data_IF_696915096436
#
_entry.id   IF_696915096436
#
_cell.length_a   1.000
_cell.length_b   1.000
_cell.length_c   1.000
_cell.angle_alpha   90.00
_cell.angle_beta   90.00
_cell.angle_gamma   90.00
#
_symmetry.space_group_name_H-M   'P 1'
#
loop_
_entity.id
_entity.type
_entity.pdbx_description
1 polymer ?
#
# COMPACT_ATOMS: atom_id res chain seq x y z
N UNK A 1 -7.07 -4.52 16.10
CA UNK A 1 -5.96 -3.95 16.04
C UNK A 1 -6.29 -2.74 14.79
N UNK A 2 -6.33 -1.70 15.34
CA UNK A 2 -6.38 -0.37 14.09
C UNK A 2 -4.77 -0.63 14.28
N UNK A 3 -3.86 -0.76 13.32
CA UNK A 3 -2.54 0.02 12.76
C UNK A 3 -2.62 1.15 12.30
N UNK A 4 -2.03 2.28 13.51
CA UNK A 4 -1.74 3.53 12.56
C UNK A 4 -1.25 3.90 10.84
N UNK A 5 -1.65 3.88 10.12
CA UNK A 5 -1.34 3.73 8.77
C UNK A 5 -2.16 3.99 7.72
N UNK A 6 -1.68 3.81 6.37
CA UNK A 6 -2.18 4.14 5.51
C UNK A 6 -1.81 3.33 4.13
N UNK A 7 -2.92 3.15 3.21
CA UNK A 7 -2.73 2.21 1.87
C UNK A 7 -2.94 3.08 0.97
N UNK A 8 -2.49 3.73 -0.31
CA UNK A 8 -2.71 4.37 -1.47
C UNK A 8 -2.74 3.13 -2.65
N UNK A 9 -3.85 3.20 -3.65
CA UNK A 9 -3.80 2.33 -4.65
C UNK A 9 -3.87 3.08 -5.81
N UNK A 10 -3.04 3.10 -6.53
CA UNK A 10 -3.63 3.16 -8.29
C UNK A 10 -4.12 2.12 -9.04
N UNK A 11 -4.71 2.61 -9.79
CA UNK A 11 -5.57 1.87 -10.91
C UNK A 11 -5.95 2.84 -11.51
N UNK A 12 -6.33 2.22 -13.19
CA UNK A 12 -7.10 3.11 -13.47
C UNK A 12 -8.81 3.21 -13.90
N UNK A 13 -8.94 2.50 -13.24
CA UNK A 13 -10.54 2.43 -12.22
C UNK A 13 -10.51 2.74 -11.12
N UNK A 14 -10.99 4.02 -10.67
CA UNK A 14 -11.17 4.69 -9.42
C UNK A 14 -11.93 3.41 -8.82
N UNK A 15 -12.83 2.87 -8.76
CA UNK A 15 -13.87 2.10 -8.06
C UNK A 15 -12.61 0.58 -7.80
N UNK A 16 -12.25 0.12 -8.34
CA UNK A 16 -11.24 -0.79 -8.29
C UNK A 16 -10.02 -0.61 -7.27
N UNK A 17 -9.79 0.96 -7.24
CA UNK A 17 -8.57 1.81 -6.69
C UNK A 17 -9.28 1.38 -5.08
N UNK A 18 -10.32 2.11 -4.88
CA UNK A 18 -11.17 2.08 -3.72
C UNK A 18 -10.96 0.73 -2.99
N UNK A 19 -11.89 0.13 -3.44
CA UNK A 19 -11.74 -1.21 -3.27
C UNK A 19 -10.54 -2.01 -2.57
N UNK A 20 -9.30 -2.27 -3.54
CA UNK A 20 -7.98 -2.55 -3.06
C UNK A 20 -7.96 -2.09 -1.89
N UNK A 21 -7.93 -0.76 -2.20
CA UNK A 21 -7.46 0.05 -0.78
C UNK A 21 -7.92 -0.45 0.40
N UNK A 22 -9.43 -0.43 0.25
CA UNK A 22 -9.91 -1.12 1.72
C UNK A 22 -9.41 -2.54 2.08
N UNK A 23 -9.34 -3.57 0.80
CA UNK A 23 -8.83 -4.95 0.91
C UNK A 23 -7.67 -5.06 1.53
N UNK A 24 -6.49 -4.06 0.98
CA UNK A 24 -4.77 -4.34 1.41
C UNK A 24 -4.81 -3.46 2.70
N UNK A 25 -5.50 -2.69 3.07
CA UNK A 25 -5.77 -1.74 4.65
C UNK A 25 -6.17 -2.90 5.84
N UNK A 26 -6.92 -4.18 5.12
CA UNK A 26 -7.46 -4.44 6.42
C UNK A 26 -6.37 -6.12 6.44
N UNK A 27 -5.53 -6.12 5.18
CA UNK A 27 -4.61 -7.45 5.36
C UNK A 27 -3.28 -7.24 6.51
N UNK A 28 -2.93 -8.03 6.62
CA UNK A 28 -1.35 -7.97 7.53
C UNK A 28 -0.68 -7.12 6.29
N UNK A 29 0.27 -6.24 7.08
CA UNK A 29 1.25 -5.20 6.13
C UNK A 29 2.20 -6.04 5.20
N UNK A 30 2.71 -7.14 5.84
CA UNK A 30 3.53 -7.69 4.95
C UNK A 30 2.92 -8.46 4.09
N UNK A 31 2.14 -8.98 4.14
CA UNK A 31 1.29 -10.10 3.02
C UNK A 31 0.10 -8.99 2.18
N UNK A 32 -0.27 -7.97 2.67
CA UNK A 32 -0.69 -7.38 1.39
C UNK A 32 0.21 -6.57 0.80
N UNK A 33 1.77 -5.78 1.13
CA UNK A 33 2.80 -6.12 0.35
C UNK A 33 2.85 -6.90 -1.10
N UNK A 34 3.46 -8.69 -0.15
CA UNK A 34 3.72 -9.46 -0.99
C UNK A 34 2.11 -10.23 -1.86
N UNK A 35 1.49 -9.81 -1.58
CA UNK A 35 0.11 -10.06 -2.30
C UNK A 35 -0.06 -9.14 -3.63
N UNK A 36 0.28 -7.19 -3.49
CA UNK A 36 -0.10 -6.97 -4.23
C UNK A 36 1.43 -6.88 -5.60
N UNK A 37 2.53 -7.12 -4.99
CA UNK A 37 3.58 -7.53 -5.65
C UNK A 37 3.05 -8.71 -7.01
N UNK A 38 2.83 -9.80 -6.12
CA UNK A 38 2.19 -11.07 -6.86
C UNK A 38 1.46 -10.65 -7.83
N UNK A 39 0.22 -9.37 -8.29
CA UNK A 39 -0.61 -9.65 -9.07
C UNK A 39 -0.36 -7.80 -9.59
N UNK A 40 0.34 -7.63 -9.52
CA UNK A 40 1.58 -5.77 -10.26
C UNK A 40 0.38 -5.00 -9.89
N UNK A 41 0.08 -5.09 -8.70
CA UNK A 41 -0.66 -3.99 -7.92
C UNK A 41 0.03 -2.65 -7.48
N UNK A 42 -0.30 -1.77 -8.42
CA UNK A 42 0.43 -0.46 -8.37
C UNK A 42 -0.16 -0.08 -6.56
N UNK A 43 0.80 -0.48 -5.34
CA UNK A 43 0.29 0.14 -3.93
C UNK A 43 1.47 0.67 -3.25
N UNK A 44 0.93 1.87 -2.31
CA UNK A 44 2.07 2.37 -1.64
C UNK A 44 1.60 2.13 0.07
N UNK A 45 2.20 1.77 1.31
CA UNK A 45 2.35 1.69 1.96
C UNK A 45 2.72 2.11 3.20
N UNK A 46 2.19 2.97 4.04
CA UNK A 46 2.36 3.74 4.97
C UNK A 46 2.28 3.39 6.52
N UNK A 47 2.89 2.71 7.24
CA UNK A 47 2.93 2.28 8.75
C UNK A 47 3.54 3.40 9.37
N UNK A 48 2.57 3.68 10.42
CA UNK A 48 3.39 4.34 11.40
C UNK A 48 3.84 3.85 12.25
N UNK A 49 4.88 3.80 13.10
CA UNK A 49 5.20 3.18 14.74
C UNK A 49 4.33 3.79 15.66
N UNK A 50 3.81 3.66 16.69
CA UNK A 50 2.57 4.03 17.61
C UNK A 50 3.78 4.56 18.59
N UNK A 51 4.73 4.58 19.29
CA UNK A 51 5.29 4.33 20.04
C UNK A 51 6.86 6.11 19.43
N UNK A 52 6.64 5.35 18.22
CA UNK A 52 8.33 7.01 17.71
C UNK A 52 7.54 7.54 16.98
N UNK A 53 6.24 7.43 16.15
CA UNK A 53 6.08 7.99 15.47
C UNK A 53 6.20 8.30 13.98
N UNK A 54 7.54 7.53 13.47
CA UNK A 54 8.56 7.03 12.34
C UNK A 54 7.22 6.72 11.39
N UNK A 55 7.07 6.56 10.46
CA UNK A 55 6.44 6.71 9.04
C UNK A 55 7.23 6.02 8.39
N UNK A 56 7.00 4.48 8.19
CA UNK A 56 8.12 3.52 7.41
C UNK A 56 7.12 3.17 6.41
N UNK A 57 7.66 2.88 4.97
CA UNK A 57 6.99 3.83 3.85
C UNK A 57 7.55 2.42 2.72
N UNK A 58 6.62 1.46 2.02
CA UNK A 58 6.96 0.53 1.49
C UNK A 58 6.00 1.10 -0.04
N UNK A 59 6.28 0.95 -1.29
CA UNK A 59 5.64 1.12 -2.47
C UNK A 59 6.10 -0.48 -2.85
N UNK A 60 5.05 -0.53 -3.76
CA UNK A 60 5.31 -1.93 -4.40
C UNK A 60 6.58 -1.38 -6.25
N UNK A 61 6.93 -2.40 -6.62
CA UNK A 61 7.48 -2.46 -8.05
C UNK A 61 6.63 -1.28 -9.48
N UNK A 62 5.19 -1.72 -8.99
CA UNK A 62 4.35 -1.19 -10.21
C UNK A 62 4.17 0.29 -9.28
N UNK A 63 3.47 0.59 -8.24
CA UNK A 63 3.87 2.43 -7.75
C UNK A 63 5.41 2.88 -8.10
N UNK A 64 6.15 2.39 -7.94
CA UNK A 64 7.69 2.77 -7.76
C UNK A 64 7.77 3.04 -8.85
N UNK A 65 7.59 1.72 -9.76
CA UNK A 65 8.22 2.30 -11.43
C UNK A 65 6.74 3.11 -12.41
N UNK A 66 5.81 3.57 -11.72
CA UNK A 66 5.12 4.75 -11.93
C UNK A 66 4.88 5.90 -11.72
N UNK A 67 5.52 6.34 -10.14
CA UNK A 67 5.55 7.58 -9.62
C UNK A 67 6.60 8.24 -9.68
N UNK A 68 7.94 6.57 -8.67
CA UNK A 68 8.90 7.00 -7.92
C UNK A 68 10.39 6.69 -8.79
N UNK A 69 10.18 6.66 -10.19
CA UNK A 69 11.47 6.46 -10.87
C UNK A 69 11.77 7.89 -11.79
N UNK A 70 13.08 8.70 -11.61
CA UNK A 70 13.30 9.69 -12.15
C UNK A 70 12.94 9.40 -13.81
#
# INVERSE_FOLDING_TARGET
MSRPGSVTVWHHDALVADMLSTALYVMDAQDAVRWSEARGIAAYFADVNPETGVVDRTATEAFSARFLSE
#
